data_IF_631061241863
#
_entry.id   IF_631061241863
#
_cell.length_a   1.000
_cell.length_b   1.000
_cell.length_c   1.000
_cell.angle_alpha   90.00
_cell.angle_beta   90.00
_cell.angle_gamma   90.00
#
_symmetry.space_group_name_H-M   'P 1'
#
loop_
_entity.id
_entity.type
_entity.pdbx_description
1 polymer ?
#
# COMPACT_ATOMS: atom_id res chain seq x y z
N UNK A 1 -8.95 -4.57 -25.67
CA UNK A 1 -8.70 -5.55 -25.59
C UNK A 1 -8.81 -6.83 -26.14
N UNK A 2 -8.95 -7.24 -26.51
CA UNK A 2 -9.36 -8.06 -27.44
C UNK A 2 -8.95 -8.83 -26.64
N UNK A 3 -7.78 -9.62 -26.68
CA UNK A 3 -7.51 -10.08 -25.85
C UNK A 3 -8.35 -10.68 -24.31
N UNK A 4 -9.58 -11.71 -24.49
CA UNK A 4 -9.95 -11.69 -23.73
C UNK A 4 -9.02 -12.44 -22.47
N UNK A 5 -8.30 -12.63 -22.26
CA UNK A 5 -7.55 -13.59 -21.16
C UNK A 5 -6.89 -12.01 -20.40
N UNK A 6 -6.78 -10.94 -20.99
CA UNK A 6 -5.88 -10.01 -20.27
C UNK A 6 -7.22 -8.40 -19.72
N UNK A 7 -8.35 -9.19 -19.98
CA UNK A 7 -9.47 -8.59 -19.84
C UNK A 7 -9.24 -7.52 -18.63
N UNK A 8 -8.67 -7.96 -17.63
CA UNK A 8 -8.83 -7.36 -16.13
C UNK A 8 -6.87 -7.14 -15.80
N UNK A 9 -6.29 -7.17 -16.76
CA UNK A 9 -5.25 -6.98 -16.24
C UNK A 9 -4.50 -5.87 -17.26
N UNK A 10 -3.49 -5.00 -16.99
CA UNK A 10 -2.93 -4.03 -17.15
C UNK A 10 -1.18 -3.90 -17.62
N UNK A 11 -0.89 -4.33 -18.33
CA UNK A 11 0.81 -4.28 -18.40
C UNK A 11 1.07 -2.81 -19.39
N UNK A 12 2.17 -2.52 -18.73
CA UNK A 12 3.06 -1.55 -19.44
C UNK A 12 4.61 -1.17 -18.87
N UNK A 13 5.77 -0.53 -20.18
CA UNK A 13 7.22 -0.75 -19.31
C UNK A 13 6.85 -0.10 -17.79
N UNK A 14 6.38 0.98 -17.45
CA UNK A 14 5.88 1.55 -16.30
C UNK A 14 4.87 2.37 -15.92
N UNK A 15 4.67 2.62 -14.57
CA UNK A 15 3.14 3.37 -14.43
C UNK A 15 4.07 4.29 -13.51
N UNK A 16 3.27 5.79 -14.33
CA UNK A 16 3.80 6.93 -13.75
C UNK A 16 2.87 7.97 -13.06
N UNK A 17 3.47 8.15 -11.70
CA UNK A 17 2.13 9.07 -10.93
C UNK A 17 3.05 10.17 -11.04
N UNK A 18 1.65 11.36 -11.01
CA UNK A 18 1.97 12.57 -10.94
C UNK A 18 2.08 12.82 -9.59
N UNK A 19 3.34 13.40 -9.24
CA UNK A 19 4.08 13.70 -7.97
C UNK A 19 5.08 15.01 -7.52
N UNK A 20 4.80 16.08 -8.90
CA UNK A 20 5.79 17.28 -9.27
C UNK A 20 5.44 18.33 -7.90
N UNK A 21 6.54 18.91 -7.07
CA UNK A 21 6.24 19.66 -6.25
C UNK A 21 5.35 20.10 -6.31
N UNK A 22 5.13 21.51 -7.37
CA UNK A 22 4.46 22.20 -7.36
C UNK A 22 3.16 21.66 -7.57
N UNK A 23 2.74 20.48 -7.69
CA UNK A 23 1.20 20.28 -7.46
C UNK A 23 1.14 19.85 -6.03
N UNK A 24 1.66 20.54 -4.76
CA UNK A 24 1.31 19.65 -3.45
C UNK A 24 1.13 20.89 -2.57
N UNK A 25 0.92 20.97 -1.73
CA UNK A 25 1.28 22.14 -0.41
C UNK A 25 1.16 21.14 0.76
N UNK A 26 1.57 22.38 1.99
CA UNK A 26 1.64 21.35 3.29
C UNK A 26 2.36 20.34 3.31
N UNK A 27 3.25 20.02 2.89
CA UNK A 27 4.59 18.49 2.56
C UNK A 27 5.05 18.74 4.28
N UNK A 28 4.60 17.34 4.96
CA UNK A 28 5.56 16.86 6.23
C UNK A 28 5.57 15.85 5.91
N UNK A 29 6.93 15.11 6.72
CA UNK A 29 7.30 13.42 6.56
C UNK A 29 6.16 13.25 7.71
N UNK A 30 5.83 11.87 7.49
CA UNK A 30 4.92 10.56 8.21
C UNK A 30 5.48 10.85 9.21
N UNK A 31 4.78 10.58 10.23
CA UNK A 31 5.76 10.19 11.75
C UNK A 31 4.87 9.04 12.38
N UNK A 32 4.16 8.39 11.81
CA UNK A 32 3.00 7.02 12.13
C UNK A 32 3.31 5.99 11.42
N UNK A 33 4.02 5.94 10.74
CA UNK A 33 3.70 5.17 9.00
C UNK A 33 4.38 3.60 9.46
N UNK A 34 4.99 2.97 10.83
CA UNK A 34 5.01 2.32 11.58
C UNK A 34 3.73 1.51 12.38
N UNK A 35 3.17 2.38 12.83
CA UNK A 35 1.59 2.45 13.71
C UNK A 35 1.08 1.49 12.45
N UNK A 36 0.71 2.46 11.52
CA UNK A 36 0.08 1.86 10.57
C UNK A 36 -0.01 0.65 9.68
N UNK A 37 1.31 0.42 9.60
CA UNK A 37 1.51 -0.92 8.64
C UNK A 37 1.24 -1.95 9.58
N UNK A 38 1.82 -1.94 10.98
CA UNK A 38 1.22 -3.05 12.13
C UNK A 38 -0.26 -2.62 12.24
N UNK A 39 -0.98 -2.02 11.63
CA UNK A 39 -2.39 -2.28 11.78
C UNK A 39 -3.01 -3.09 10.37
N UNK A 40 -2.02 -3.12 9.49
CA UNK A 40 -2.30 -3.45 7.92
C UNK A 40 -2.54 -4.99 8.15
N UNK A 41 -3.11 -6.03 7.25
CA UNK A 41 -3.62 -7.41 6.90
C UNK A 41 -2.85 -7.86 5.78
N UNK A 42 -1.80 -8.62 5.38
CA UNK A 42 -1.70 -8.84 4.27
C UNK A 42 -2.30 -10.45 4.39
N UNK A 43 -2.82 -10.55 3.43
CA UNK A 43 -3.88 -11.68 3.45
C UNK A 43 -3.53 -12.56 1.79
N UNK A 44 -3.57 -14.02 1.75
CA UNK A 44 -4.10 -15.02 1.09
C UNK A 44 -5.16 -15.10 0.76
N UNK A 45 -5.85 -15.13 -0.50
CA UNK A 45 -7.21 -15.60 -0.83
C UNK A 45 -7.61 -16.19 -2.10
N UNK A 46 -8.62 -17.05 -2.54
CA UNK A 46 -9.12 -17.38 -3.73
C UNK A 46 -10.26 -16.40 -4.41
N UNK A 47 -10.12 -15.69 -5.49
CA UNK A 47 -10.92 -15.32 -6.59
C UNK A 47 -11.83 -16.16 -6.85
N UNK A 48 -13.33 -15.55 -6.26
CA UNK A 48 -14.19 -16.39 -6.71
C UNK A 48 -14.90 -16.74 -7.70
N UNK A 49 -14.57 -16.10 -8.60
CA UNK A 49 -14.96 -16.30 -10.07
C UNK A 49 -13.63 -17.50 -10.80
N UNK A 50 -12.65 -17.08 -10.66
CA UNK A 50 -11.38 -18.10 -11.27
C UNK A 50 -11.25 -19.57 -10.52
N UNK A 51 -11.31 -19.21 -9.38
CA UNK A 51 -10.73 -20.22 -8.21
C UNK A 51 -9.19 -19.81 -8.08
N UNK A 52 -8.57 -19.08 -8.59
CA UNK A 52 -7.27 -19.05 -8.17
C UNK A 52 -6.75 -18.67 -7.30
N UNK A 53 -5.81 -18.91 -6.64
CA UNK A 53 -5.10 -18.34 -5.23
C UNK A 53 -4.21 -17.40 -5.71
N UNK A 54 -4.81 -16.42 -4.53
CA UNK A 54 -3.56 -14.81 -5.03
C UNK A 54 -3.05 -14.19 -3.73
N UNK A 55 -2.79 -13.57 -3.16
CA UNK A 55 -2.34 -12.73 -2.17
C UNK A 55 -2.80 -11.10 -2.40
N UNK A 56 -2.57 -10.47 -0.80
CA UNK A 56 -2.66 -8.94 -1.13
C UNK A 56 -3.42 -8.41 0.03
N UNK A 57 -4.60 -7.60 -0.42
CA UNK A 57 -5.05 -6.91 1.11
C UNK A 57 -6.80 -6.83 0.62
N UNK A 58 -7.46 -6.76 2.04
CA UNK A 58 -8.99 -6.98 1.53
C UNK A 58 -9.02 -5.75 1.96
N UNK A 59 -9.70 -4.79 0.58
CA UNK A 59 -9.65 -2.99 0.64
C UNK A 59 -10.38 -2.25 1.80
N UNK A 60 -11.59 -3.37 2.47
CA UNK A 60 -12.22 -2.89 3.33
C UNK A 60 -11.03 -2.43 4.62
N UNK A 61 -10.40 -3.50 5.19
CA UNK A 61 -9.56 -3.72 5.79
C UNK A 61 -8.41 -2.44 5.79
N UNK A 62 -8.00 -2.45 4.27
CA UNK A 62 -7.18 -0.83 4.54
C UNK A 62 -8.08 0.23 4.66
N UNK A 63 -9.11 0.68 4.15
CA UNK A 63 -10.13 1.83 4.14
C UNK A 63 -10.56 1.60 5.93
N UNK A 64 -10.36 1.26 6.55
CA UNK A 64 -9.90 1.68 8.13
C UNK A 64 -8.93 2.24 8.74
N UNK A 65 -7.99 1.90 7.84
CA UNK A 65 -6.48 2.36 8.57
C UNK A 65 -6.26 3.20 7.97
N UNK A 66 -6.40 3.30 6.21
CA UNK A 66 -5.87 3.92 5.37
C UNK A 66 -6.59 4.20 4.24
N UNK A 67 -7.93 5.30 4.24
CA UNK A 67 -8.75 5.56 3.10
C UNK A 67 -8.30 5.78 2.31
N UNK A 68 -7.60 6.51 2.16
CA UNK A 68 -6.72 7.57 1.21
C UNK A 68 -6.34 6.50 0.01
N UNK A 69 -6.06 5.33 0.36
CA UNK A 69 -5.08 4.09 -0.43
C UNK A 69 -6.30 3.84 -0.98
N UNK A 70 -7.47 3.62 -0.45
CA UNK A 70 -8.96 3.14 -1.29
C UNK A 70 -9.72 3.73 -1.83
N UNK A 71 -10.11 3.32 -2.93
CA UNK A 71 -11.00 3.75 -4.13
C UNK A 71 -12.13 2.96 -4.48
N UNK A 72 -13.44 3.65 -4.18
CA UNK A 72 -14.73 2.64 -4.22
C UNK A 72 -15.64 3.46 -5.11
N UNK A 73 -15.39 2.33 -6.36
CA UNK A 73 -16.25 2.48 -7.43
C UNK A 73 -17.65 2.79 -7.40
N UNK A 74 -18.28 3.54 -8.46
CA UNK A 74 -19.56 3.39 -8.31
C UNK A 74 -20.66 2.53 -8.17
N UNK A 75 -19.89 1.20 -8.04
CA UNK A 75 -20.92 -0.21 -8.32
C UNK A 75 -20.69 -0.34 -6.58
N UNK A 76 -19.80 -0.20 -5.91
CA UNK A 76 -20.07 0.13 -4.55
C UNK A 76 -18.67 -1.10 -4.37
N UNK A 77 -18.18 -1.79 -5.62
CA UNK A 77 -16.62 -1.93 -5.33
C UNK A 77 -15.29 -1.81 -4.79
N UNK A 78 -14.90 -1.78 -3.82
CA UNK A 78 -13.27 -1.58 -3.55
C UNK A 78 -12.35 -2.12 -3.92
N UNK A 79 -11.07 -0.97 -4.35
CA UNK A 79 -9.85 -1.30 -4.78
C UNK A 79 -9.17 -0.62 -3.88
N UNK A 80 -7.95 -0.91 -3.92
CA UNK A 80 -6.73 -0.63 -3.51
C UNK A 80 -5.78 -0.03 -4.23
N UNK A 81 -5.09 1.23 -4.03
CA UNK A 81 -4.26 1.98 -4.47
C UNK A 81 -2.94 1.61 -3.99
N UNK A 82 -1.97 0.33 -4.33
CA UNK A 82 -1.12 -0.06 -3.66
C UNK A 82 0.22 0.97 -4.23
N UNK A 83 0.35 1.93 -4.97
CA UNK A 83 1.43 2.53 -4.97
C UNK A 83 1.13 3.56 -4.28
N UNK A 84 0.30 4.37 -3.34
CA UNK A 84 0.02 4.59 -1.84
C UNK A 84 0.67 4.31 -0.93
N UNK A 85 1.00 2.92 -0.44
CA UNK A 85 1.60 2.02 0.23
C UNK A 85 2.88 2.23 0.23
N UNK A 86 3.74 2.43 -0.79
CA UNK A 86 5.01 2.65 -1.07
C UNK A 86 5.42 3.49 0.26
N UNK A 87 5.14 4.71 -0.31
CA UNK A 87 5.89 6.04 1.07
C UNK A 87 5.51 5.25 2.47
N UNK A 88 4.00 4.57 2.80
CA UNK A 88 4.35 4.43 3.96
C UNK A 88 4.89 3.39 4.30
N UNK A 89 5.36 2.29 3.36
CA UNK A 89 6.63 1.36 3.83
C UNK A 89 8.16 2.30 4.15
N UNK A 90 8.58 3.09 3.46
CA UNK A 90 9.31 3.52 3.36
C UNK A 90 9.60 4.12 4.97
N UNK A 91 8.63 5.12 5.40
CA UNK A 91 8.71 5.68 6.60
C UNK A 91 8.49 4.58 7.43
N UNK A 92 7.76 3.63 7.03
CA UNK A 92 7.58 2.52 8.50
C UNK A 92 9.44 1.72 8.84
N UNK A 93 9.96 1.33 7.37
CA UNK A 93 11.34 0.63 7.53
C UNK A 93 12.20 1.70 7.98
N UNK A 94 11.91 3.03 8.06
CA UNK A 94 12.77 3.85 8.49
C UNK A 94 13.07 3.90 9.94
N UNK A 95 11.19 3.95 10.54
CA UNK A 95 11.00 3.81 11.78
C UNK A 95 12.10 2.75 12.70
N UNK A 96 11.87 1.59 11.53
CA UNK A 96 12.10 0.23 12.36
C UNK A 96 13.96 0.77 12.35
N UNK A 97 14.75 1.51 11.43
CA UNK A 97 15.62 1.18 11.38
C UNK A 97 16.44 2.16 12.70
N UNK A 98 15.20 3.21 13.23
CA UNK A 98 15.64 4.01 14.34
C UNK A 98 15.81 3.24 15.67
N UNK A 99 14.27 2.46 15.89
CA UNK A 99 14.76 1.45 16.35
C UNK A 99 15.46 0.54 16.84
N UNK A 100 15.72 -0.09 15.48
CA UNK A 100 17.36 -1.30 15.60
C UNK A 100 18.54 -0.62 16.10
N UNK A 101 18.94 0.71 16.15
CA UNK A 101 19.82 1.68 16.10
C UNK A 101 19.84 1.73 17.63
N UNK A 102 18.25 2.18 18.62
CA UNK A 102 18.64 2.21 19.63
C UNK A 102 19.07 0.82 20.81
N UNK A 103 18.16 0.11 20.25
CA UNK A 103 18.57 -1.74 20.53
C UNK A 103 20.24 -1.85 20.94
N UNK A 104 20.93 -1.38 19.45
CA UNK A 104 22.10 -1.90 19.04
C UNK A 104 23.19 -1.00 20.44
N UNK A 105 22.69 0.45 20.27
CA UNK A 105 22.82 1.09 21.07
C UNK A 105 23.08 0.56 22.94
N UNK A 106 21.62 0.06 23.14
CA UNK A 106 21.60 -0.75 24.75
C UNK A 106 23.07 -2.20 24.66
N UNK A 107 22.60 -2.60 23.53
CA UNK A 107 23.57 -3.78 23.65
C UNK A 107 25.11 -3.60 24.06
N UNK A 108 25.28 -2.76 23.48
CA UNK A 108 26.87 -2.01 23.79
C UNK A 108 27.16 -1.70 25.04
N UNK A 109 26.23 -1.34 26.20
CA UNK A 109 26.49 -0.68 27.28
C UNK A 109 26.93 -1.83 28.34
#
# INVERSE_FOLDING_TARGET
>A
ANGSDNINKVRAAAFVTYSDESLKSDVKTMNTALDTVMSLNGVEFTWKDSGERDFGFIAQDVQSVLPKAVHVAEDGVQGVDYSRLTSVLVEAVKAQQVQIEELKALLKK
#
